data_IF_909453374713
#
_entry.id   IF_909453374713
#
_cell.length_a   1.000
_cell.length_b   1.000
_cell.length_c   1.000
_cell.angle_alpha   90.00
_cell.angle_beta   90.00
_cell.angle_gamma   90.00
#
_symmetry.space_group_name_H-M   'P 1'
#
loop_
_entity.id
_entity.type
_entity.pdbx_description
1 polymer ?
#
# COMPACT_ATOMS: atom_id res chain seq x y z
N UNK A 1 19.60 -13.21 19.06
CA UNK A 1 18.33 -12.23 18.48
C UNK A 1 17.09 -12.64 17.97
N UNK A 2 16.48 -12.08 18.45
CA UNK A 2 14.95 -12.79 17.84
C UNK A 2 14.33 -12.18 16.54
N UNK A 3 13.72 -12.99 15.35
CA UNK A 3 13.54 -12.22 14.23
C UNK A 3 11.62 -11.72 14.35
N UNK A 4 11.42 -12.08 15.20
CA UNK A 4 10.08 -10.88 15.44
C UNK A 4 10.49 -9.60 15.67
N UNK A 5 11.64 -9.56 16.77
CA UNK A 5 11.81 -8.07 17.06
C UNK A 5 12.48 -7.35 16.02
N UNK A 6 12.93 -7.57 15.26
CA UNK A 6 13.74 -7.29 14.03
C UNK A 6 13.11 -7.05 12.63
N UNK A 7 11.57 -7.46 12.52
CA UNK A 7 10.97 -7.49 11.51
C UNK A 7 10.66 -6.45 11.06
N UNK A 8 10.31 -5.17 11.97
CA UNK A 8 9.48 -3.80 11.06
C UNK A 8 11.23 -3.13 10.83
N UNK A 9 12.34 -3.54 11.30
CA UNK A 9 13.80 -2.95 10.58
C UNK A 9 13.81 -3.84 9.35
N UNK A 10 13.55 -4.73 9.14
CA UNK A 10 13.60 -5.66 7.59
C UNK A 10 12.75 -4.99 6.77
N UNK A 11 11.66 -5.13 7.44
CA UNK A 11 10.72 -4.46 6.10
C UNK A 11 11.02 -3.22 5.93
N UNK A 12 11.43 -2.50 6.78
CA UNK A 12 11.58 -0.75 6.43
C UNK A 12 12.85 -0.73 5.59
N UNK A 13 13.77 -1.80 5.71
CA UNK A 13 15.45 -1.95 5.01
C UNK A 13 15.03 -2.71 3.69
N UNK A 14 14.33 -3.73 3.34
CA UNK A 14 13.60 -4.09 2.10
C UNK A 14 12.87 -3.42 1.26
N UNK A 15 12.31 -2.47 1.58
CA UNK A 15 11.16 -1.53 0.77
C UNK A 15 11.89 -0.37 1.01
N UNK A 16 12.90 0.12 1.19
CA UNK A 16 13.82 1.31 0.66
C UNK A 16 14.55 1.32 -0.35
N UNK A 17 15.15 -0.24 -0.64
CA UNK A 17 15.72 -1.15 -1.80
C UNK A 17 14.44 -0.79 -2.82
N UNK A 18 13.37 -0.89 -2.69
CA UNK A 18 12.34 -0.37 -3.83
C UNK A 18 12.35 0.54 -4.09
N UNK A 19 12.09 1.53 -2.87
CA UNK A 19 12.08 3.24 -3.32
C UNK A 19 13.30 4.11 -4.17
N UNK A 20 14.57 3.11 -3.64
CA UNK A 20 15.91 3.76 -4.33
C UNK A 20 16.29 2.95 -5.54
N UNK A 21 15.44 1.71 -6.16
CA UNK A 21 15.93 1.18 -7.71
C UNK A 21 14.86 1.88 -8.76
N UNK A 22 16.37 2.47 -9.21
CA UNK A 22 15.60 2.90 -10.97
C UNK A 22 14.41 2.13 -11.18
N UNK A 23 13.61 2.88 -12.20
CA UNK A 23 12.74 1.77 -13.02
C UNK A 23 13.45 0.48 -13.75
N UNK A 24 14.48 0.44 -13.78
CA UNK A 24 15.31 -0.09 -14.87
C UNK A 24 16.25 -1.11 -13.86
N UNK A 25 16.45 -0.47 -12.84
CA UNK A 25 17.82 -1.44 -12.21
C UNK A 25 17.21 -2.66 -11.52
N UNK A 26 17.07 -3.69 -11.87
CA UNK A 26 17.04 -4.92 -11.21
C UNK A 26 15.76 -5.24 -11.06
N UNK A 27 14.87 -5.95 -11.65
CA UNK A 27 13.74 -6.85 -10.99
C UNK A 27 14.27 -7.82 -10.20
N UNK A 28 15.52 -8.15 -10.41
CA UNK A 28 15.83 -9.71 -9.65
C UNK A 28 16.08 -9.19 -8.24
N UNK A 29 16.49 -8.08 -7.92
CA UNK A 29 16.39 -7.47 -6.76
C UNK A 29 15.12 -7.26 -5.98
N UNK A 30 14.54 -6.51 -6.97
CA UNK A 30 12.68 -6.46 -5.97
C UNK A 30 12.20 -7.90 -5.83
N UNK A 31 12.29 -8.70 -6.91
CA UNK A 31 11.89 -10.31 -6.48
C UNK A 31 12.73 -10.79 -5.37
N UNK A 32 13.82 -10.68 -5.26
CA UNK A 32 14.35 -11.55 -3.69
C UNK A 32 13.84 -10.81 -2.66
N UNK A 33 14.19 -9.29 -2.78
CA UNK A 33 13.60 -8.31 -1.44
C UNK A 33 12.10 -9.24 -1.01
N UNK A 34 11.48 -9.37 -1.98
CA UNK A 34 10.06 -9.19 -1.51
C UNK A 34 10.14 -11.06 -1.25
N UNK A 35 10.43 -11.97 -2.09
CA UNK A 35 10.74 -13.47 -1.38
C UNK A 35 11.49 -13.65 0.38
N UNK A 36 12.13 -12.26 0.66
CA UNK A 36 12.80 -12.44 1.58
C UNK A 36 11.69 -12.03 2.80
N UNK A 37 11.28 -10.57 2.22
CA UNK A 37 10.20 -10.26 3.06
C UNK A 37 9.06 -11.10 3.62
N UNK A 38 8.61 -11.72 2.59
CA UNK A 38 7.27 -12.67 2.72
C UNK A 38 8.08 -13.88 3.56
N UNK A 39 9.00 -14.27 2.98
CA UNK A 39 9.56 -15.47 4.33
C UNK A 39 9.63 -14.97 5.53
N UNK A 40 10.27 -13.93 5.93
CA UNK A 40 10.15 -13.52 7.54
C UNK A 40 8.97 -12.88 7.73
N UNK A 41 7.58 -12.85 7.30
CA UNK A 41 6.66 -12.44 7.76
C UNK A 41 6.20 -13.98 7.93
N UNK A 42 5.74 -14.80 7.37
CA UNK A 42 5.51 -16.52 7.13
C UNK A 42 6.15 -17.22 8.53
N UNK A 43 7.75 -16.44 8.62
CA UNK A 43 8.55 -17.32 9.87
C UNK A 43 7.65 -16.47 11.07
N UNK A 44 7.59 -15.34 10.96
CA UNK A 44 7.07 -14.66 12.44
C UNK A 44 5.38 -14.85 13.14
N UNK A 45 4.59 -14.90 11.94
CA UNK A 45 3.35 -14.62 12.19
C UNK A 45 2.86 -16.30 11.50
N UNK A 46 3.04 -17.25 11.24
CA UNK A 46 2.61 -18.50 11.12
C UNK A 46 2.10 -19.56 12.36
N UNK A 47 0.46 -19.96 12.23
CA UNK A 47 0.16 -20.87 13.31
C UNK A 47 0.71 -21.85 13.85
N UNK A 48 1.79 -22.12 13.47
CA UNK A 48 2.52 -23.50 14.56
C UNK A 48 3.96 -22.79 14.97
N UNK A 49 3.79 -22.14 15.24
CA UNK A 49 4.76 -21.51 16.38
C UNK A 49 4.13 -21.73 18.07
N UNK A 50 5.30 -22.85 18.30
CA UNK A 50 5.18 -23.65 19.51
C UNK A 50 5.19 -22.45 20.89
N UNK A 51 6.00 -21.22 20.86
CA UNK A 51 5.94 -20.14 21.17
C UNK A 51 4.98 -19.62 21.80
N UNK A 52 3.87 -19.89 20.91
CA UNK A 52 2.61 -18.73 21.19
C UNK A 52 1.61 -18.84 22.36
N UNK A 53 2.02 -20.36 23.15
CA UNK A 53 1.26 -20.68 24.12
C UNK A 53 1.46 -19.52 25.55
N UNK A 54 3.00 -18.34 24.98
CA UNK A 54 3.44 -17.89 26.30
C UNK A 54 2.46 -16.33 26.19
N UNK A 55 1.29 -15.97 27.06
CA UNK A 55 0.46 -15.39 26.75
C UNK A 55 1.42 -13.31 26.63
N UNK A 56 3.03 -12.80 27.10
CA UNK A 56 3.55 -12.02 26.65
C UNK A 56 4.24 -11.96 25.09
N UNK A 57 4.47 -12.90 24.72
CA UNK A 57 5.37 -13.76 23.19
C UNK A 57 4.08 -12.75 22.44
N UNK A 58 2.28 -13.82 22.61
CA UNK A 58 1.64 -13.30 21.83
C UNK A 58 1.38 -11.96 21.60
N UNK A 59 1.06 -10.94 22.30
CA UNK A 59 0.58 -9.59 22.29
C UNK A 59 1.97 -9.25 21.75
N UNK A 60 3.36 -9.49 21.77
CA UNK A 60 4.26 -8.86 21.08
C UNK A 60 4.03 -9.15 19.95
N UNK A 61 3.92 -10.00 19.51
CA UNK A 61 3.67 -10.76 17.99
C UNK A 61 2.64 -10.03 17.15
N UNK A 62 1.32 -9.48 17.90
CA UNK A 62 0.18 -9.22 17.81
C UNK A 62 0.87 -7.12 17.22
N UNK A 63 1.68 -6.81 18.61
CA UNK A 63 2.40 -5.66 18.58
C UNK A 63 3.26 -5.21 16.97
N UNK A 64 3.86 -6.33 16.81
CA UNK A 64 4.98 -6.29 15.60
C UNK A 64 4.40 -6.16 14.59
N UNK A 65 3.08 -6.91 14.29
CA UNK A 65 2.35 -7.50 13.21
C UNK A 65 1.51 -6.10 12.64
N UNK A 66 1.14 -5.01 13.63
CA UNK A 66 0.69 -4.05 13.72
C UNK A 66 1.18 -2.87 12.99
N UNK A 67 2.39 -2.94 13.83
CA UNK A 67 3.57 -2.03 13.12
C UNK A 67 3.93 -2.08 11.66
N UNK A 68 4.07 -3.62 11.28
CA UNK A 68 4.19 -3.56 9.88
C UNK A 68 3.28 -3.37 8.70
N UNK A 69 2.48 -4.24 9.37
CA UNK A 69 1.14 -3.38 8.72
C UNK A 69 0.06 -1.81 8.46
N UNK A 70 0.96 -1.65 9.43
CA UNK A 70 0.45 0.37 9.36
C UNK A 70 1.76 0.68 8.64
N UNK A 71 3.12 -0.24 8.82
CA UNK A 71 3.96 1.00 7.86
C UNK A 71 3.56 0.50 6.60
N UNK A 72 3.49 -0.75 5.62
CA UNK A 72 2.99 -1.13 4.54
C UNK A 72 1.99 -0.67 4.09
N UNK A 73 0.72 -0.33 4.94
CA UNK A 73 -0.65 0.93 4.31
C UNK A 73 -0.23 1.82 4.02
N UNK A 74 1.11 2.80 4.34
CA UNK A 74 1.62 4.15 3.89
C UNK A 74 2.33 4.12 2.54
N UNK A 75 2.42 3.06 1.64
CA UNK A 75 3.09 2.36 0.58
C UNK A 75 1.98 2.14 -0.13
N UNK A 76 0.98 1.87 0.11
CA UNK A 76 -0.11 1.73 -0.64
C UNK A 76 0.07 2.58 -2.03
N UNK A 77 -0.10 4.25 -1.84
CA UNK A 77 -0.03 4.80 -2.68
C UNK A 77 1.55 5.81 -3.30
N UNK A 78 2.00 4.63 -2.92
CA UNK A 78 3.59 5.26 -3.49
C UNK A 78 3.93 5.69 -4.69
N UNK A 79 4.56 6.76 -4.98
CA UNK A 79 5.09 7.05 -6.50
C UNK A 79 5.38 6.21 -7.65
N UNK A 80 6.25 4.88 -6.59
CA UNK A 80 6.85 3.94 -7.62
C UNK A 80 5.81 2.60 -7.95
N UNK A 81 5.50 2.38 -8.90
CA UNK A 81 4.38 1.20 -9.09
C UNK A 81 5.02 -0.37 -8.42
N UNK A 82 6.28 -0.19 -8.46
CA UNK A 82 6.94 -1.95 -7.73
C UNK A 82 6.76 -1.60 -6.28
N UNK A 83 7.17 -1.05 -5.86
CA UNK A 83 6.42 -0.67 -4.34
C UNK A 83 5.56 -1.02 -4.19
N UNK A 84 4.51 -0.14 -5.09
CA UNK A 84 3.18 -0.54 -5.21
C UNK A 84 2.56 -2.11 -4.81
N UNK A 85 3.01 -2.51 -5.98
CA UNK A 85 2.67 -3.91 -6.74
C UNK A 85 3.45 -5.03 -5.05
N UNK A 86 4.15 -4.76 -4.97
CA UNK A 86 4.95 -5.64 -3.72
C UNK A 86 4.28 -5.77 -2.25
N UNK A 87 4.14 -3.97 -2.21
CA UNK A 87 2.85 -3.69 -0.60
C UNK A 87 1.54 -4.69 -0.48
N UNK A 88 0.77 -4.27 -2.16
CA UNK A 88 -0.64 -4.93 -1.83
C UNK A 88 -0.15 -6.92 -1.93
N UNK A 89 0.68 -7.18 -2.26
CA UNK A 89 1.00 -8.54 -2.32
C UNK A 89 1.17 -9.19 -0.97
N UNK A 90 2.09 -8.75 -0.35
CA UNK A 90 2.38 -8.64 1.20
C UNK A 90 1.29 -8.53 2.16
N UNK A 91 0.40 -7.75 1.68
CA UNK A 91 -0.56 -7.56 2.83
C UNK A 91 -1.75 -8.65 2.66
N UNK A 92 -1.80 -9.12 1.13
CA UNK A 92 -1.88 -10.45 0.48
C UNK A 92 -1.64 -11.63 1.69
N UNK A 93 -0.53 -12.01 1.63
CA UNK A 93 0.25 -12.62 2.30
C UNK A 93 -0.22 -12.89 3.61
N UNK A 94 0.00 -11.66 4.25
CA UNK A 94 -0.61 -11.53 5.87
C UNK A 94 -2.43 -11.74 6.05
N UNK A 95 -3.09 -11.42 4.67
CA UNK A 95 -4.25 -11.81 5.31
C UNK A 95 -4.54 -12.82 5.13
N UNK A 96 -3.83 -14.27 4.40
CA UNK A 96 -3.88 -15.69 4.20
C UNK A 96 -3.34 -16.06 5.98
N UNK A 97 -2.18 -15.57 5.99
CA UNK A 97 -1.42 -15.96 7.49
C UNK A 97 -2.86 -15.64 8.49
N UNK A 98 -3.59 -14.58 8.89
CA UNK A 98 -4.10 -14.41 9.82
C UNK A 98 -5.58 -15.25 9.24
N UNK A 99 -6.02 -15.21 8.40
CA UNK A 99 -7.05 -15.78 7.78
C UNK A 99 -8.28 -14.60 7.92
N UNK A 100 -7.56 -13.54 7.43
CA UNK A 100 -8.88 -12.30 7.68
C UNK A 100 -8.74 -11.45 6.02
N UNK A 101 -10.08 -10.74 5.88
CA UNK A 101 -9.30 -10.20 4.58
C UNK A 101 -8.66 -8.83 4.77
N UNK A 102 -8.04 -8.29 3.45
CA UNK A 102 -7.09 -7.36 3.91
C UNK A 102 -7.82 -6.19 4.10
N UNK A 103 -8.86 -6.15 3.63
CA UNK A 103 -9.65 -4.62 4.20
C UNK A 103 -9.57 -4.69 6.00
N UNK A 104 -9.97 -5.80 6.49
CA UNK A 104 -10.32 -5.70 8.15
C UNK A 104 -8.58 -6.00 8.57
N UNK A 105 -7.51 -5.67 8.00
CA UNK A 105 -6.48 -5.63 8.26
C UNK A 105 -6.21 -4.16 8.05
N UNK A 106 -6.83 -3.35 7.05
CA UNK A 106 -6.01 -2.07 6.73
C UNK A 106 -7.27 -1.09 7.89
N UNK A 107 -8.22 -1.84 8.44
CA UNK A 107 -9.60 -1.14 9.24
C UNK A 107 -9.15 -0.21 10.09
N UNK A 108 -8.26 -0.53 11.39
CA UNK A 108 -8.01 0.34 12.28
C UNK A 108 -6.65 1.42 11.47
N UNK A 109 -6.48 1.40 10.50
CA UNK A 109 -5.39 2.01 9.56
C UNK A 109 -6.55 3.54 8.73
N UNK A 110 -7.70 3.45 9.19
CA UNK A 110 -7.90 3.88 7.50
C UNK A 110 -8.48 5.71 7.80
N UNK A 111 -8.67 6.24 8.74
CA UNK A 111 -8.22 7.39 9.28
C UNK A 111 -6.87 7.85 8.68
N UNK A 112 -5.92 7.59 9.19
CA UNK A 112 -5.02 7.49 8.20
C UNK A 112 -4.18 7.47 6.84
N UNK A 113 -4.61 6.54 6.39
CA UNK A 113 -5.07 6.22 4.61
C UNK A 113 -5.67 7.28 4.18
N UNK A 114 -6.93 7.45 4.96
CA UNK A 114 -7.62 8.55 4.32
C UNK A 114 -6.70 10.01 3.97
N UNK A 115 -6.53 10.44 5.27
CA UNK A 115 -6.04 11.24 5.61
C UNK A 115 -4.31 11.70 4.57
N UNK A 116 -3.88 10.81 3.96
CA UNK A 116 -2.54 10.70 3.24
C UNK A 116 -3.58 11.02 1.86
N UNK A 117 -4.20 9.94 1.58
CA UNK A 117 -5.01 9.92 0.22
C UNK A 117 -6.20 11.35 -0.43
N UNK A 118 -6.80 11.75 0.57
CA UNK A 118 -7.36 12.98 0.54
C UNK A 118 -6.92 14.32 1.10
N UNK A 119 -5.62 13.76 1.13
CA UNK A 119 -5.52 15.53 1.62
C UNK A 119 -5.42 16.84 0.70
N UNK A 120 -4.90 16.63 -0.08
CA UNK A 120 -5.67 17.72 -1.71
C UNK A 120 -6.55 17.47 -2.90
N UNK A 121 -6.71 17.81 -3.68
CA UNK A 121 -7.31 17.41 -5.19
C UNK A 121 -6.27 17.08 -5.51
N UNK A 122 -6.69 15.63 -6.69
CA UNK A 122 -5.21 15.01 -7.22
C UNK A 122 -4.34 15.52 -8.47
N UNK A 123 -4.86 17.17 -8.85
CA UNK A 123 -4.52 17.37 -9.77
C UNK A 123 -3.37 18.21 -9.37
N UNK A 124 -3.22 18.90 -7.92
CA UNK A 124 -2.14 19.58 -7.03
C UNK A 124 -0.94 18.92 -6.84
N UNK A 125 -1.04 17.25 -6.88
CA UNK A 125 -0.35 16.61 -6.91
C UNK A 125 0.92 16.22 -7.85
N UNK A 126 2.13 16.01 -7.96
CA UNK A 126 3.21 15.89 -9.31
C UNK A 126 2.61 14.60 -9.96
N UNK A 127 2.71 14.35 -11.20
CA UNK A 127 1.87 12.82 -11.63
C UNK A 127 2.64 11.67 -11.22
N UNK A 128 3.31 11.50 -11.24
CA UNK A 128 3.97 10.13 -10.14
C UNK A 128 3.22 10.05 -9.20
N UNK A 129 2.92 10.74 -8.25
CA UNK A 129 2.11 10.66 -7.13
C UNK A 129 0.51 10.75 -7.21
N UNK A 130 -0.20 11.38 -8.29
CA UNK A 130 -1.44 11.17 -8.77
C UNK A 130 -1.68 10.06 -9.03
N UNK A 131 -1.22 9.33 -10.08
CA UNK A 131 -0.85 7.72 -10.68
C UNK A 131 -1.18 7.18 -9.21
N UNK A 132 0.02 6.77 -8.21
CA UNK A 132 0.13 6.26 -7.01
C UNK A 132 -1.04 6.28 -6.37
N UNK A 133 -1.87 7.71 -6.04
CA UNK A 133 -3.08 7.78 -5.20
C UNK A 133 -4.42 6.57 -6.22
N UNK A 134 -4.66 7.27 -7.54
CA UNK A 134 -5.53 6.49 -8.24
C UNK A 134 -5.17 4.87 -8.62
N UNK A 135 -3.84 4.40 -8.45
CA UNK A 135 -3.93 3.01 -7.88
C UNK A 135 -4.48 2.51 -6.55
N UNK A 136 -3.67 3.13 -6.21
CA UNK A 136 -4.45 2.95 -4.60
C UNK A 136 -5.91 2.95 -4.33
N UNK A 137 -6.34 3.80 -4.85
CA UNK A 137 -8.06 4.13 -4.93
C UNK A 137 -8.84 2.57 -5.56
N UNK A 138 -7.95 2.80 -6.79
CA UNK A 138 -8.28 1.24 -7.80
C UNK A 138 -8.24 -0.01 -6.91
N UNK A 139 -7.00 -0.46 -6.27
CA UNK A 139 -6.61 -1.72 -4.92
C UNK A 139 -7.52 -1.59 -3.79
N UNK A 140 -8.04 -0.67 -3.03
CA UNK A 140 -9.00 -0.85 -2.00
C UNK A 140 -10.16 -1.08 -2.50
N UNK A 141 -11.19 -0.25 -3.73
CA UNK A 141 -12.07 -0.90 -4.25
C UNK A 141 -12.17 -1.85 -4.52
N UNK A 142 -11.19 -2.59 -4.90
CA UNK A 142 -10.88 -3.97 -5.54
C UNK A 142 -11.22 -4.87 -4.59
N UNK A 143 -10.91 -4.89 -3.26
CA UNK A 143 -10.49 -5.54 -2.04
C UNK A 143 -12.41 -5.96 -1.65
N UNK A 144 -12.32 -6.83 -1.05
CA UNK A 144 -13.49 -7.71 -0.90
C UNK A 144 -13.32 -7.72 1.10
N UNK A 145 -14.63 -7.11 2.08
CA UNK A 145 -14.99 -6.20 1.08
C UNK A 145 -14.35 -5.02 0.42
N UNK A 146 -14.85 -4.27 -0.30
CA UNK A 146 -14.66 -3.02 -1.01
C UNK A 146 -14.37 -2.16 0.17
N UNK A 147 -12.62 -1.55 -0.21
CA UNK A 147 -12.35 -0.52 0.88
C UNK A 147 -12.21 1.13 0.39
N UNK A 148 -13.13 1.91 1.54
CA UNK A 148 -13.50 3.61 0.94
C UNK A 148 -14.89 3.88 -0.07
N UNK A 149 -15.12 2.45 -0.36
CA UNK A 149 -16.56 2.66 -1.14
C UNK A 149 -17.44 3.75 -0.55
N UNK A 150 -17.49 3.83 0.54
CA UNK A 150 -18.54 4.60 1.61
C UNK A 150 -17.57 6.24 1.56
N UNK A 151 -16.79 6.20 1.78
CA UNK A 151 -15.94 7.57 1.65
C UNK A 151 -16.55 8.63 0.66
N UNK A 152 -16.89 9.71 1.70
CA UNK A 152 -17.54 10.70 1.08
C UNK A 152 -16.32 11.79 0.14
N UNK A 153 -15.18 11.58 0.63
CA UNK A 153 -14.54 12.00 -0.43
C UNK A 153 -13.39 11.61 -1.47
N UNK A 154 -14.14 10.07 -1.71
CA UNK A 154 -13.63 9.50 -2.64
C UNK A 154 -14.29 10.21 -3.68
N UNK A 155 -15.66 10.62 -4.16
CA UNK A 155 -16.80 11.01 -4.87
C UNK A 155 -15.75 12.73 -5.67
N UNK A 156 -15.15 13.33 -4.36
CA UNK A 156 -14.87 14.53 -4.88
C UNK A 156 -13.17 14.37 -5.71
N UNK A 157 -12.58 13.47 -5.01
CA UNK A 157 -11.57 12.90 -6.09
C UNK A 157 -12.19 12.37 -7.46
N UNK A 158 -13.23 11.84 -7.56
CA UNK A 158 -13.10 10.96 -9.17
C UNK A 158 -13.77 12.11 -9.58
N UNK A 159 -14.86 13.04 -9.07
CA UNK A 159 -15.18 14.33 -10.07
C UNK A 159 -14.17 15.43 -10.30
N UNK A 160 -13.18 15.66 -9.30
CA UNK A 160 -12.02 15.98 -9.74
C UNK A 160 -11.05 15.59 -11.13
N UNK A 161 -11.22 14.55 -11.55
CA UNK A 161 -10.06 13.68 -12.48
C UNK A 161 -11.23 13.69 -13.76
N UNK A 162 -12.44 13.75 -13.70
CA UNK A 162 -13.16 13.81 -14.54
C UNK A 162 -13.43 15.07 -15.18
N UNK A 163 -13.23 16.12 -14.39
CA UNK A 163 -13.22 17.62 -14.82
C UNK A 163 -11.85 18.32 -15.48
N UNK A 164 -10.43 17.73 -14.69
CA UNK A 164 -9.29 17.54 -15.64
C UNK A 164 -9.75 16.96 -16.76
N UNK A 165 -10.07 15.81 -17.20
CA UNK A 165 -10.17 15.36 -18.46
C UNK A 165 -10.77 15.99 -19.48
N UNK A 166 -11.46 16.27 -18.96
CA UNK A 166 -12.81 17.74 -19.65
C UNK A 166 -11.91 19.10 -19.97
N UNK A 167 -11.29 19.77 -18.98
CA UNK A 167 -10.69 20.77 -19.40
C UNK A 167 -9.44 20.40 -20.64
N UNK A 168 -8.65 19.37 -20.99
CA UNK A 168 -7.88 19.01 -21.36
C UNK A 168 -8.10 18.77 -23.40
N UNK A 169 -9.01 17.75 -23.23
CA UNK A 169 -9.84 17.82 -24.41
C UNK A 169 -10.51 19.05 -24.96
N UNK A 170 -10.96 20.27 -23.83
CA UNK A 170 -11.26 21.68 -24.14
C UNK A 170 -10.17 22.19 -25.11
N UNK A 171 -9.01 22.20 -24.31
CA UNK A 171 -7.71 22.42 -24.56
C UNK A 171 -7.16 22.36 -26.01
N UNK A 172 -7.18 21.04 -26.20
CA UNK A 172 -6.57 20.17 -27.11
C UNK A 172 -7.75 20.82 -29.02
N UNK A 173 -9.25 20.89 -28.68
CA UNK A 173 -10.08 21.37 -29.40
C UNK A 173 -9.13 22.79 -29.97
N UNK A 174 -9.21 23.44 -29.05
CA UNK A 174 -8.95 25.40 -29.26
C UNK A 174 -7.68 25.41 -30.61
N UNK A 175 -6.44 24.60 -29.75
CA UNK A 175 -5.27 24.52 -30.20
C UNK A 175 -5.65 23.72 -32.03
N UNK A 176 -6.26 23.22 -32.48
CA UNK A 176 -7.27 22.63 -33.41
C UNK A 176 -7.82 24.04 -34.72
N UNK A 177 -8.35 24.49 -33.80
CA UNK A 177 -9.25 25.86 -34.96
C UNK A 177 -8.14 27.26 -34.94
N UNK A 178 -6.98 26.86 -34.49
CA UNK A 178 -5.69 27.80 -34.68
C UNK A 178 -4.86 27.75 -35.33
N UNK A 179 -4.77 26.55 -36.38
CA UNK A 179 -3.87 26.48 -37.56
C UNK A 179 -4.61 26.50 -38.91
#
# INVERSE_FOLDING_TARGET
MNLLTQELGIARALLAIWKDSSQDEIAITSEKAYSTLAAVLHRCHSPSQTDSAIEGFAEKEKGVFREVVGHLSQELAAPNSTVRSNVQKLLGEFAQITNKAVSELLEPLKSSITGQIFKRRLSNYPLPVQVGNLDALTYFLSLKPPFLATESNLYVVLQDALQYAEMEDGQGMRNQHDR
#
